data_IF_997656662395
#
_entry.id   IF_997656662395
#
_cell.length_a   1.000
_cell.length_b   1.000
_cell.length_c   1.000
_cell.angle_alpha   90.00
_cell.angle_beta   90.00
_cell.angle_gamma   90.00
#
_symmetry.space_group_name_H-M   'P 1'
#
loop_
_entity.id
_entity.type
_entity.pdbx_description
1 polymer ?
#
# COMPACT_ATOMS: atom_id res chain seq x y z
N UNK A 1 -1.36 -17.10 6.98
CA UNK A 1 -1.96 -16.41 5.47
C UNK A 1 -1.36 -15.38 4.81
N UNK A 2 -1.78 -15.11 3.74
CA UNK A 2 -1.54 -13.52 2.96
C UNK A 2 -2.84 -12.51 3.98
N UNK A 3 -3.12 -13.11 4.09
CA UNK A 3 -4.52 -12.09 5.23
C UNK A 3 -3.24 -11.47 6.47
N UNK A 4 -3.23 -12.57 7.43
CA UNK A 4 -2.28 -12.76 8.46
C UNK A 4 -0.57 -11.69 8.30
N UNK A 5 0.08 -11.93 7.08
CA UNK A 5 1.21 -10.94 6.30
C UNK A 5 0.39 -9.80 6.47
N UNK A 6 -0.40 -9.67 5.73
CA UNK A 6 -0.80 -8.29 5.48
C UNK A 6 -1.41 -7.15 6.60
N UNK A 7 -1.85 -8.22 7.94
CA UNK A 7 -2.24 -7.59 9.16
C UNK A 7 -1.02 -7.22 10.13
N UNK A 8 0.30 -8.11 9.90
CA UNK A 8 1.95 -8.02 9.64
C UNK A 8 2.59 -6.49 9.68
N UNK A 9 2.21 -6.41 8.10
CA UNK A 9 2.82 -5.41 7.33
C UNK A 9 2.10 -4.13 7.53
N UNK A 10 1.12 -4.27 8.12
CA UNK A 10 0.30 -2.88 8.26
C UNK A 10 0.58 -2.30 9.42
N UNK A 11 1.03 -2.94 10.32
CA UNK A 11 2.15 -2.53 11.72
C UNK A 11 3.10 -2.31 11.63
N UNK A 12 3.85 -2.59 10.63
CA UNK A 12 5.36 -1.51 10.50
C UNK A 12 4.86 0.08 9.95
N UNK A 13 4.53 -0.66 8.49
CA UNK A 13 3.65 0.82 7.96
C UNK A 13 2.37 0.47 7.54
N UNK A 14 1.19 1.42 7.80
CA UNK A 14 -0.16 0.97 7.07
C UNK A 14 -0.54 0.68 5.43
N UNK A 15 0.37 1.14 4.58
CA UNK A 15 0.05 1.14 3.56
C UNK A 15 0.84 0.02 2.64
N UNK A 16 2.32 -0.85 3.39
CA UNK A 16 2.77 -1.70 3.25
C UNK A 16 1.68 -3.52 3.33
N UNK A 17 0.81 -3.11 3.89
CA UNK A 17 -0.47 -4.23 3.92
C UNK A 17 -0.72 -4.79 2.89
N UNK A 18 -1.42 -3.92 1.93
CA UNK A 18 -1.47 -3.91 0.18
C UNK A 18 -0.04 -4.14 -0.24
N UNK A 19 0.97 -4.27 0.14
CA UNK A 19 1.74 -4.53 -0.94
C UNK A 19 2.01 -6.32 -0.98
N UNK A 20 1.11 -6.84 -0.06
CA UNK A 20 1.24 -8.25 0.02
C UNK A 20 0.69 -9.05 -1.27
N UNK A 21 -0.21 -8.30 -1.89
CA UNK A 21 -0.95 -8.43 -2.87
C UNK A 21 -0.70 -8.24 -4.32
N UNK A 22 -0.36 -8.72 -5.79
CA UNK A 22 0.04 -8.15 -6.73
C UNK A 22 -1.21 -7.74 -7.35
N UNK A 23 -0.95 -6.99 -8.69
CA UNK A 23 -1.96 -6.51 -9.46
C UNK A 23 -2.85 -5.50 -8.17
N UNK A 24 -4.08 -5.24 -8.32
CA UNK A 24 -5.07 -4.36 -7.07
C UNK A 24 -5.34 -4.47 -5.91
N UNK A 25 -5.58 -4.07 -5.39
CA UNK A 25 -5.12 -4.32 -3.69
C UNK A 25 -5.75 -3.36 -2.88
N UNK A 26 -6.87 -3.55 -1.92
CA UNK A 26 -7.87 -2.98 -1.37
C UNK A 26 -7.54 -3.38 0.41
N UNK A 27 -7.60 -1.98 1.26
CA UNK A 27 -7.42 -2.33 2.70
C UNK A 27 -8.18 -2.15 3.22
N UNK A 28 -9.15 -3.64 3.85
CA UNK A 28 -9.92 -3.15 4.74
C UNK A 28 -9.66 -2.63 5.97
N UNK A 29 -10.36 -1.36 6.32
CA UNK A 29 -10.25 -0.27 7.73
C UNK A 29 -10.41 -1.55 9.25
N UNK A 30 -11.44 -2.39 8.73
CA UNK A 30 -11.87 -3.07 9.82
C UNK A 30 -11.96 -2.15 11.30
N UNK A 31 -12.58 -2.88 12.37
CA UNK A 31 -12.85 -2.28 13.69
C UNK A 31 -11.45 -2.75 14.27
N UNK A 32 -10.50 -3.37 14.44
CA UNK A 32 -9.99 -3.78 15.22
C UNK A 32 -8.92 -4.63 13.96
N UNK A 33 -7.71 -4.80 15.20
CA UNK A 33 -6.27 -6.02 14.39
C UNK A 33 -6.97 -7.47 13.63
N UNK A 34 -7.76 -8.07 14.19
CA UNK A 34 -8.12 -9.09 13.44
C UNK A 34 -8.68 -8.54 11.96
N UNK A 35 -9.80 -7.27 11.90
CA UNK A 35 -10.75 -7.58 11.10
C UNK A 35 -9.96 -6.31 10.28
N UNK A 36 -9.02 -5.34 10.22
CA UNK A 36 -7.83 -4.64 9.36
C UNK A 36 -7.08 -5.28 8.86
N UNK A 37 -6.97 -5.76 6.73
CA UNK A 37 -6.40 -6.21 7.05
C UNK A 37 -6.56 -5.87 4.97
N UNK A 38 -5.72 -6.19 4.59
CA UNK A 38 -5.47 -5.91 2.57
C UNK A 38 -6.08 -7.41 1.76
N UNK A 39 -6.60 -7.34 1.24
CA UNK A 39 -7.40 -8.53 0.19
C UNK A 39 -6.95 -8.14 -1.37
N UNK A 40 -6.70 -8.57 -2.13
CA UNK A 40 -6.60 -8.49 -3.86
C UNK A 40 -7.86 -8.68 -4.19
N UNK A 41 -8.21 -7.76 -5.19
CA UNK A 41 -9.03 -7.01 -6.22
C UNK A 41 -8.46 -8.12 -7.37
N UNK A 42 -9.72 -9.09 -7.92
CA UNK A 42 -9.59 -9.56 -9.20
C UNK A 42 -10.24 -8.69 -10.45
N UNK A 43 -8.99 -8.41 -10.86
CA UNK A 43 -9.22 -7.46 -12.31
C UNK A 43 -9.39 -7.75 -13.14
N UNK A 44 -9.78 -9.46 -13.41
CA UNK A 44 -9.98 -9.80 -14.67
C UNK A 44 -8.52 -9.83 -15.60
N UNK A 45 -7.70 -9.86 -15.10
CA UNK A 45 -6.26 -9.56 -15.75
C UNK A 45 -5.95 -8.02 -16.44
N UNK A 46 -6.91 -7.26 -16.60
CA UNK A 46 -7.00 -5.67 -16.65
C UNK A 46 -5.84 -5.03 -16.48
N UNK A 47 -5.19 -5.18 -14.82
CA UNK A 47 -4.10 -5.25 -14.84
C UNK A 47 -2.85 -5.09 -16.15
N UNK A 48 -2.76 -5.75 -16.40
CA UNK A 48 -1.68 -6.28 -18.05
C UNK A 48 -1.74 -4.94 -18.49
N UNK A 49 -2.80 -4.65 -18.41
CA UNK A 49 -2.74 -3.45 -20.13
C UNK A 49 -2.60 -1.82 -19.19
N UNK A 50 -1.98 -1.70 -18.31
CA UNK A 50 -1.86 -0.48 -17.63
C UNK A 50 -0.55 -0.52 -17.49
N UNK A 51 0.04 1.13 -18.20
CA UNK A 51 1.40 1.33 -17.68
C UNK A 51 2.12 2.66 -16.30
N UNK A 52 2.44 2.47 -15.85
CA UNK A 52 2.99 3.16 -14.80
C UNK A 52 3.87 4.01 -14.86
N UNK A 53 3.67 5.59 -14.94
CA UNK A 53 5.09 6.37 -15.00
C UNK A 53 5.11 7.20 -13.91
N UNK A 54 6.59 6.97 -13.17
CA UNK A 54 6.87 7.54 -12.45
C UNK A 54 7.63 8.85 -12.37
N UNK A 55 7.38 10.49 -12.32
CA UNK A 55 7.87 11.59 -12.19
C UNK A 55 8.44 12.11 -10.64
N UNK A 56 9.52 11.84 -10.98
CA UNK A 56 10.46 12.43 -9.89
C UNK A 56 10.69 14.08 -9.85
N UNK A 57 9.64 14.59 -9.61
CA UNK A 57 9.87 16.36 -9.25
C UNK A 57 11.12 16.54 -8.16
N UNK A 58 12.08 17.70 -8.57
CA UNK A 58 12.85 17.99 -7.92
C UNK A 58 12.26 19.18 -6.80
N UNK A 59 11.91 18.75 -5.51
CA UNK A 59 11.14 19.49 -4.49
C UNK A 59 12.36 19.75 -3.32
N UNK A 60 12.88 20.66 -3.22
CA UNK A 60 13.79 21.14 -2.48
C UNK A 60 12.73 22.01 -1.31
N UNK A 61 12.64 21.76 -0.33
CA UNK A 61 12.21 22.37 1.05
C UNK A 61 13.36 23.09 1.66
N UNK A 62 13.56 24.07 2.05
CA UNK A 62 14.76 24.65 2.54
C UNK A 62 14.33 24.78 3.77
N UNK A 63 14.81 23.74 4.31
CA UNK A 63 14.37 23.46 6.11
C UNK A 63 15.91 24.78 6.35
N UNK A 64 15.34 25.99 6.95
CA UNK A 64 15.81 26.74 7.64
C UNK A 64 16.16 26.30 9.23
N UNK A 65 17.00 25.22 9.40
CA UNK A 65 17.46 24.47 10.68
C UNK A 65 18.31 25.93 11.26
N UNK A 66 17.91 26.79 11.71
CA UNK A 66 18.30 27.50 12.54
C UNK A 66 18.31 26.83 13.53
N UNK A 67 19.72 26.38 14.19
CA UNK A 67 20.32 25.69 15.71
C UNK A 67 20.39 27.23 16.05
#
# INVERSE_FOLDING_TARGET
SDTDLSRLARRGSGSASRSIFGGFAEWEKGHDDLTSYAHGINSNGWEKDLSMIFVVINFQIYCAINM
#
